data_IF_928964376550
#
_entry.id   IF_928964376550
#
_cell.length_a   1.000
_cell.length_b   1.000
_cell.length_c   1.000
_cell.angle_alpha   90.00
_cell.angle_beta   90.00
_cell.angle_gamma   90.00
#
_symmetry.space_group_name_H-M   'P 1'
#
loop_
_entity.id
_entity.type
_entity.pdbx_description
1 polymer ?
#
# COMPACT_ATOMS: atom_id res chain seq x y z
N UNK A 1 -17.98 -15.51 42.29
CA UNK A 1 -18.70 -14.52 42.50
C UNK A 1 -18.59 -13.28 41.78
N UNK A 2 -19.19 -13.53 40.54
CA UNK A 2 -19.40 -12.14 39.67
C UNK A 2 -20.48 -12.18 39.19
N UNK A 3 -21.30 -10.97 39.56
CA UNK A 3 -23.15 -11.01 39.40
C UNK A 3 -22.83 -10.52 37.66
N UNK A 4 -22.88 -11.10 36.94
CA UNK A 4 -23.27 -10.60 35.61
C UNK A 4 -24.37 -10.06 35.93
N UNK A 5 -24.36 -8.55 35.67
CA UNK A 5 -25.92 -7.93 35.68
C UNK A 5 -26.38 -7.82 34.41
N UNK A 6 -27.64 -8.81 34.01
CA UNK A 6 -28.67 -8.86 32.81
C UNK A 6 -29.08 -7.45 31.77
N UNK A 7 -28.59 -6.69 32.68
CA UNK A 7 -28.63 -4.87 31.72
C UNK A 7 -27.60 -5.42 30.63
N UNK A 8 -26.77 -5.59 30.84
CA UNK A 8 -25.33 -5.40 30.04
C UNK A 8 -25.57 -6.29 28.04
N UNK A 9 -26.44 -7.51 28.54
CA UNK A 9 -26.57 -8.17 27.52
C UNK A 9 -27.20 -7.57 26.29
N UNK A 10 -28.46 -6.76 26.49
CA UNK A 10 -29.00 -5.86 25.23
C UNK A 10 -28.76 -4.61 24.56
N UNK A 11 -27.59 -3.74 25.46
CA UNK A 11 -27.11 -2.70 24.95
C UNK A 11 -26.10 -2.63 24.23
N UNK A 12 -25.27 -4.09 24.42
CA UNK A 12 -24.07 -4.87 24.08
C UNK A 12 -24.42 -5.26 22.37
N UNK A 13 -25.39 -5.28 21.85
CA UNK A 13 -25.58 -6.14 20.47
C UNK A 13 -25.56 -5.12 19.37
N UNK A 14 -25.72 -4.29 19.41
CA UNK A 14 -25.12 -2.72 18.38
C UNK A 14 -23.98 -2.33 18.41
N UNK A 15 -23.23 -2.26 19.78
CA UNK A 15 -22.32 -2.23 19.92
C UNK A 15 -21.15 -3.10 19.37
N UNK A 16 -21.68 -4.46 19.38
CA UNK A 16 -20.53 -5.50 18.96
C UNK A 16 -20.53 -5.62 17.74
N UNK A 17 -21.95 -5.47 17.06
CA UNK A 17 -21.85 -5.01 15.49
C UNK A 17 -21.33 -4.27 15.08
N UNK A 18 -20.96 -3.47 15.38
CA UNK A 18 -20.42 -2.16 15.25
C UNK A 18 -18.75 -2.39 15.38
N UNK A 19 -18.33 -2.77 16.15
CA UNK A 19 -16.94 -3.31 16.56
C UNK A 19 -16.14 -4.74 15.45
N UNK A 20 -17.65 -5.67 15.07
CA UNK A 20 -17.06 -6.18 13.89
C UNK A 20 -16.93 -5.44 12.84
N UNK A 21 -17.73 -4.48 12.57
CA UNK A 21 -17.74 -3.89 11.25
C UNK A 21 -16.13 -3.58 10.92
N UNK A 22 -16.09 -2.64 12.37
CA UNK A 22 -14.84 -1.87 11.88
C UNK A 22 -13.48 -2.93 12.09
N UNK A 23 -13.55 -3.53 13.09
CA UNK A 23 -12.36 -5.31 12.42
C UNK A 23 -12.42 -5.31 11.35
N UNK A 24 -13.49 -6.00 10.35
CA UNK A 24 -13.61 -6.28 9.02
C UNK A 24 -13.25 -4.97 8.32
N UNK A 25 -13.32 -3.60 8.51
CA UNK A 25 -12.88 -2.74 7.37
C UNK A 25 -11.07 -2.60 7.97
N UNK A 26 -10.88 -2.39 9.32
CA UNK A 26 -9.09 -2.23 9.45
C UNK A 26 -8.51 -4.08 8.72
N UNK A 27 -8.94 -5.09 8.56
CA UNK A 27 -8.57 -6.31 8.35
C UNK A 27 -8.51 -6.32 6.38
N UNK A 28 -9.69 -5.56 6.10
CA UNK A 28 -9.57 -4.81 4.75
C UNK A 28 -8.25 -4.22 4.22
N UNK A 29 -8.08 -2.90 4.86
CA UNK A 29 -7.03 -1.84 5.00
C UNK A 29 -5.36 -2.60 4.70
N UNK A 30 -5.77 -3.74 5.76
CA UNK A 30 -4.51 -4.52 6.44
C UNK A 30 -4.14 -5.03 4.97
N UNK A 31 -4.93 -6.15 4.35
CA UNK A 31 -4.60 -6.70 3.43
C UNK A 31 -4.07 -5.79 2.35
N UNK A 32 -4.83 -4.38 1.84
CA UNK A 32 -4.48 -3.73 1.00
C UNK A 32 -2.96 -3.31 1.14
N UNK A 33 -2.49 -3.50 2.77
CA UNK A 33 -1.24 -2.73 2.65
C UNK A 33 -0.33 -3.61 2.61
N UNK A 34 -0.85 -5.17 2.30
CA UNK A 34 0.58 -6.03 2.20
C UNK A 34 0.29 -6.03 1.24
N UNK A 35 -0.51 -5.89 0.34
CA UNK A 35 -0.31 -6.43 -1.25
C UNK A 35 0.82 -4.95 -1.77
N UNK A 36 -0.02 -3.77 -1.50
CA UNK A 36 1.19 -2.84 -1.83
C UNK A 36 2.42 -3.06 -1.41
N UNK A 37 2.66 -3.46 -0.12
CA UNK A 37 4.20 -4.28 0.53
C UNK A 37 4.82 -4.94 -0.71
N UNK A 38 4.52 -5.90 -1.13
CA UNK A 38 4.10 -6.45 -2.30
C UNK A 38 4.50 -6.35 -3.75
N UNK A 39 4.27 -5.11 -3.88
CA UNK A 39 4.58 -4.30 -5.46
C UNK A 39 6.07 -3.47 -5.13
N UNK A 40 6.25 -2.76 -3.73
CA UNK A 40 7.51 -1.77 -3.35
C UNK A 40 8.55 -2.72 -3.50
N UNK A 41 9.75 -2.16 -4.28
CA UNK A 41 11.32 -2.72 -4.06
C UNK A 41 11.67 -2.54 -2.59
N UNK A 42 11.89 -3.44 -2.27
CA UNK A 42 12.55 -4.29 -0.83
C UNK A 42 13.50 -5.18 -1.41
N UNK A 43 14.70 -5.13 0.20
CA UNK A 43 15.68 -6.05 0.24
C UNK A 43 14.92 -7.38 0.53
N UNK A 44 15.43 -8.62 -0.12
CA UNK A 44 14.99 -9.90 0.67
C UNK A 44 14.65 -10.56 1.81
N UNK A 45 15.91 -9.86 2.68
CA UNK A 45 15.47 -9.68 4.45
C UNK A 45 15.59 -8.78 5.13
N UNK A 46 15.03 -7.86 4.88
CA UNK A 46 14.79 -6.29 5.17
C UNK A 46 13.12 -6.74 6.06
N UNK A 47 13.13 -5.71 7.36
CA UNK A 47 12.28 -5.78 7.91
C UNK A 47 10.70 -5.33 7.29
N UNK A 48 9.69 -5.82 7.71
CA UNK A 48 8.63 -5.43 7.34
C UNK A 48 8.49 -3.95 7.69
N UNK A 49 8.35 -2.84 6.44
CA UNK A 49 7.90 -1.87 6.68
C UNK A 49 7.14 -1.20 6.90
N UNK A 50 7.18 -0.37 7.65
CA UNK A 50 6.05 0.43 8.46
C UNK A 50 4.66 1.25 7.38
N UNK A 51 3.56 1.38 8.06
CA UNK A 51 2.45 1.91 6.97
C UNK A 51 3.14 3.19 6.10
N UNK A 52 3.80 4.41 7.14
CA UNK A 52 4.52 5.61 6.52
C UNK A 52 5.62 5.22 5.97
N UNK A 53 6.20 3.96 5.66
CA UNK A 53 7.36 3.76 4.53
C UNK A 53 6.74 2.97 3.58
N UNK A 54 5.85 2.62 3.98
CA UNK A 54 5.83 1.56 2.84
C UNK A 54 4.72 3.23 1.49
N UNK A 55 4.21 3.30 2.22
CA UNK A 55 3.26 4.79 1.46
C UNK A 55 4.77 5.68 0.59
N UNK A 56 5.70 6.37 1.41
CA UNK A 56 6.97 7.16 1.35
C UNK A 56 7.68 6.11 -0.21
N UNK A 57 7.62 4.75 -0.09
CA UNK A 57 8.55 3.97 -0.80
C UNK A 57 7.59 3.71 -2.00
N UNK A 58 6.64 3.57 -1.53
CA UNK A 58 5.42 3.74 -3.04
C UNK A 58 5.34 4.99 -3.81
N UNK A 59 5.84 5.91 -3.40
CA UNK A 59 5.10 6.83 -3.96
C UNK A 59 6.37 7.53 -4.67
N UNK A 60 7.61 7.52 -4.26
CA UNK A 60 8.75 7.54 -4.31
C UNK A 60 9.48 6.58 -5.87
N UNK A 61 8.87 5.46 -5.77
CA UNK A 61 9.13 4.36 -6.90
C UNK A 61 7.73 4.24 -7.97
N UNK A 62 6.67 4.74 -8.02
CA UNK A 62 5.91 5.48 -8.87
C UNK A 62 6.98 7.05 -9.61
N UNK A 63 7.24 7.98 -8.87
CA UNK A 63 7.91 8.88 -9.42
C UNK A 63 9.35 8.00 -10.27
N UNK A 64 10.09 6.95 -9.82
CA UNK A 64 11.40 6.79 -10.55
C UNK A 64 10.75 5.98 -11.36
N UNK A 65 9.88 5.00 -11.61
CA UNK A 65 9.13 4.24 -13.18
C UNK A 65 8.92 5.65 -14.21
N UNK A 66 7.97 6.36 -13.40
CA UNK A 66 7.47 7.67 -14.62
C UNK A 66 8.86 8.53 -15.28
N UNK A 67 9.78 8.85 -14.12
CA UNK A 67 11.19 9.44 -14.75
C UNK A 67 11.61 8.34 -15.60
N UNK A 68 12.42 7.25 -15.69
CA UNK A 68 12.38 6.29 -16.16
C UNK A 68 11.80 6.23 -17.68
N UNK A 69 10.56 6.00 -17.42
CA UNK A 69 9.51 5.93 -18.76
C UNK A 69 9.31 7.34 -19.92
N UNK A 70 10.30 8.36 -18.97
CA UNK A 70 10.04 9.46 -19.54
C UNK A 70 11.53 9.25 -20.62
N UNK A 71 12.70 9.23 -19.54
CA UNK A 71 13.87 8.90 -20.39
C UNK A 71 13.86 8.26 -21.18
N UNK A 72 13.47 7.07 -20.96
CA UNK A 72 13.62 5.95 -22.57
C UNK A 72 12.66 6.58 -23.54
N UNK A 73 11.75 7.20 -23.23
CA UNK A 73 10.96 7.73 -24.80
C UNK A 73 11.40 8.48 -25.24
N UNK A 74 12.20 9.67 -24.59
CA UNK A 74 13.17 11.24 -25.01
C UNK A 74 14.46 10.76 -25.54
N UNK A 75 14.98 9.53 -25.55
CA UNK A 75 16.09 9.38 -25.67
C UNK A 75 15.97 8.02 -26.17
N UNK A 76 14.94 7.88 -26.67
CA UNK A 76 15.17 6.84 -28.09
C UNK A 76 15.21 7.68 -29.27
N UNK A 77 15.10 9.08 -28.96
CA UNK A 77 14.74 10.31 -30.50
C UNK A 77 16.34 10.65 -30.98
N UNK A 78 17.24 10.68 -29.57
CA UNK A 78 18.77 10.95 -29.83
C UNK A 78 19.86 9.69 -30.34
N UNK A 79 18.99 8.69 -30.55
CA UNK A 79 19.98 7.66 -30.92
C UNK A 79 19.66 7.17 -32.52
N UNK A 80 18.60 8.06 -32.69
CA UNK A 80 18.24 8.12 -34.60
C UNK A 80 18.92 9.08 -35.09
N UNK A 81 20.05 9.45 -34.50
CA UNK A 81 20.59 10.16 -35.94
C UNK A 81 21.15 9.46 -36.87
N UNK A 82 20.74 9.20 -38.39
CA UNK A 82 21.07 8.41 -38.98
C UNK A 82 22.64 9.57 -39.71
N UNK A 83 23.75 8.66 -39.62
CA UNK A 83 25.02 9.25 -40.67
C UNK A 83 24.30 9.23 -41.95
N UNK A 84 23.40 10.30 -42.45
CA UNK A 84 23.32 10.79 -43.82
C UNK A 84 23.33 11.43 -43.62
N UNK A 85 24.45 12.42 -44.02
CA UNK A 85 24.38 13.51 -44.99
C UNK A 85 25.84 14.05 -45.45
N UNK A 86 26.58 13.24 -46.56
CA UNK A 86 27.53 13.55 -47.26
C UNK A 86 28.81 14.74 -46.68
#
# INVERSE_FOLDING_TARGET
>A
FTYQNPSTMFDEAPRYVANVRERNRIMSINTAFAELRSRVPTFPYERRLSKIDTLRLAIAYISLLQDLVWYFQNHAYENCEPNDSI
#
